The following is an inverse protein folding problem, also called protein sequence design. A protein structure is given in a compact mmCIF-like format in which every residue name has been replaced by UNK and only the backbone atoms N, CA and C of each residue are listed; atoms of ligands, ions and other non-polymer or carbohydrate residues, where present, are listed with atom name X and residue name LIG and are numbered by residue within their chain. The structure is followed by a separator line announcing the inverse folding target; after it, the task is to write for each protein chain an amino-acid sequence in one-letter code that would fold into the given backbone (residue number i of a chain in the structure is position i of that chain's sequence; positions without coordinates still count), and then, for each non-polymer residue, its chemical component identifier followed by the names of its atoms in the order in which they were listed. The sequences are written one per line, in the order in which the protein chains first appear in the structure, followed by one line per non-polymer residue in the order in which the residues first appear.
data_IF_970183194857
#
_entry.id   IF_970183194857
#
_cell.length_a   1.000
_cell.length_b   1.000
_cell.length_c   1.000
_cell.angle_alpha   90.00
_cell.angle_beta   90.00
_cell.angle_gamma   90.00
#
_symmetry.space_group_name_H-M   'P 1'
#
loop_
_entity.id
_entity.type
_entity.pdbx_description
1 polymer ?
#
# COMPACT_ATOMS: atom_id res chain seq x y z
N UNK A 1 29.52 -20.17 -45.04
CA UNK A 1 27.70 -20.42 -44.32
C UNK A 1 27.99 -20.89 -42.74
N UNK A 2 27.64 -20.08 -42.36
CA UNK A 2 27.05 -19.65 -40.96
C UNK A 2 25.86 -19.72 -40.19
N UNK A 3 25.80 -20.80 -40.17
CA UNK A 3 24.11 -21.37 -39.70
C UNK A 3 23.80 -20.71 -39.03
N UNK A 4 23.03 -20.02 -38.61
CA UNK A 4 22.35 -19.03 -37.65
C UNK A 4 21.70 -20.23 -36.88
N UNK A 5 22.13 -20.65 -35.24
CA UNK A 5 21.51 -21.43 -34.88
C UNK A 5 20.24 -20.43 -33.71
N UNK A 6 19.06 -21.29 -34.50
CA UNK A 6 17.70 -20.35 -34.14
C UNK A 6 18.24 -19.63 -32.73
N UNK A 7 18.03 -18.94 -32.08
CA UNK A 7 17.61 -18.48 -30.43
C UNK A 7 16.82 -18.82 -30.29
N UNK A 8 16.39 -20.31 -29.34
CA UNK A 8 15.75 -20.64 -28.44
C UNK A 8 15.16 -20.16 -27.73
N UNK A 9 13.96 -19.34 -27.56
CA UNK A 9 13.45 -18.46 -26.20
C UNK A 9 13.48 -20.07 -25.54
N UNK A 10 14.78 -20.61 -24.71
CA UNK A 10 14.41 -21.15 -23.34
C UNK A 10 13.62 -21.03 -22.55
N UNK A 11 12.28 -21.46 -22.48
CA UNK A 11 11.29 -21.26 -21.21
C UNK A 11 12.01 -21.98 -20.12
N UNK A 12 11.65 -20.45 -19.22
CA UNK A 12 12.91 -21.07 -17.69
C UNK A 12 12.34 -22.22 -17.16
N UNK A 13 13.07 -23.15 -16.67
CA UNK A 13 12.64 -24.53 -16.31
C UNK A 13 12.68 -23.95 -14.86
N UNK A 14 10.78 -23.25 -14.38
CA UNK A 14 10.94 -23.07 -13.25
C UNK A 14 9.91 -22.25 -12.73
N UNK A 15 9.42 -22.43 -11.67
CA UNK A 15 7.92 -20.92 -11.19
C UNK A 15 8.60 -20.06 -11.10
N UNK A 16 9.62 -19.57 -9.75
CA UNK A 16 10.27 -18.64 -9.91
C UNK A 16 11.06 -18.28 -11.16
N UNK A 17 12.06 -18.82 -11.86
CA UNK A 17 12.17 -18.44 -13.56
C UNK A 17 11.30 -17.67 -14.24
N UNK A 18 10.41 -18.21 -14.55
CA UNK A 18 9.13 -18.23 -15.06
C UNK A 18 8.66 -16.69 -14.81
N UNK A 19 8.37 -16.56 -13.36
CA UNK A 19 7.90 -15.10 -12.96
C UNK A 19 9.16 -14.20 -12.95
N UNK A 20 10.37 -14.11 -13.22
CA UNK A 20 11.27 -13.24 -13.23
C UNK A 20 11.00 -12.84 -14.74
N UNK A 21 10.97 -14.08 -15.68
CA UNK A 21 10.75 -13.88 -17.53
C UNK A 21 9.72 -13.12 -17.61
N UNK A 22 8.32 -13.03 -17.14
CA UNK A 22 7.43 -12.30 -17.26
C UNK A 22 7.34 -11.37 -16.73
N UNK A 23 7.47 -10.90 -15.57
CA UNK A 23 8.19 -9.05 -15.00
C UNK A 23 9.18 -8.74 -15.72
N UNK A 24 9.89 -9.41 -16.56
CA UNK A 24 11.15 -8.68 -17.28
C UNK A 24 10.88 -8.52 -18.40
N UNK A 25 9.99 -9.06 -19.54
CA UNK A 25 9.46 -9.44 -20.45
C UNK A 25 8.43 -8.49 -20.99
N UNK A 26 7.27 -8.33 -20.21
CA UNK A 26 5.88 -7.99 -19.75
C UNK A 26 5.90 -6.96 -18.60
N UNK A 27 6.26 -5.54 -19.43
CA UNK A 27 5.65 -4.58 -18.79
C UNK A 27 4.51 -4.10 -17.82
N UNK A 28 3.65 -4.59 -18.52
CA UNK A 28 1.95 -4.95 -17.97
C UNK A 28 1.77 -5.38 -16.65
N UNK A 29 2.52 -6.84 -16.68
CA UNK A 29 2.68 -8.09 -15.60
C UNK A 29 3.47 -7.40 -14.61
N UNK A 30 4.80 -6.39 -15.09
CA UNK A 30 5.48 -5.62 -13.93
C UNK A 30 4.36 -4.46 -12.99
N UNK A 31 4.09 -3.81 -13.84
CA UNK A 31 3.31 -2.59 -13.94
C UNK A 31 2.15 -2.89 -12.74
N UNK A 32 1.06 -4.23 -13.18
CA UNK A 32 -0.10 -4.98 -12.29
C UNK A 32 0.83 -5.17 -10.99
N UNK A 33 1.43 -5.82 -10.95
CA UNK A 33 2.32 -6.83 -9.84
C UNK A 33 2.27 -5.38 -8.67
N UNK A 34 3.61 -4.52 -9.38
CA UNK A 34 3.41 -3.37 -7.89
C UNK A 34 2.17 -2.48 -7.79
N UNK A 35 1.61 -2.17 -8.94
CA UNK A 35 0.64 -1.28 -8.04
C UNK A 35 -0.56 -2.48 -7.21
N UNK A 36 -0.78 -3.31 -7.47
CA UNK A 36 -1.40 -4.23 -6.28
C UNK A 36 -0.93 -4.57 -5.20
N UNK A 37 0.36 -4.75 -5.13
CA UNK A 37 1.34 -5.11 -4.03
C UNK A 37 1.39 -3.58 -3.20
N UNK A 38 1.66 -2.39 -3.72
CA UNK A 38 1.40 -0.94 -3.11
C UNK A 38 0.44 -0.04 -2.57
N UNK A 39 -1.12 -1.03 -3.47
CA UNK A 39 -1.84 -0.88 -2.67
C UNK A 39 -1.84 -1.41 -1.54
N UNK A 40 -1.90 -2.54 -1.69
CA UNK A 40 -1.95 -3.14 -0.11
C UNK A 40 -1.03 -2.81 1.46
N UNK A 41 0.15 -2.52 0.96
CA UNK A 41 1.25 -1.82 1.40
C UNK A 41 0.58 -0.47 1.73
N UNK A 42 -0.33 0.30 0.53
CA UNK A 42 -0.77 1.73 1.36
C UNK A 42 -1.91 1.59 2.22
N UNK A 43 -2.91 0.50 2.54
CA UNK A 43 -4.03 0.29 2.91
C UNK A 43 -2.98 0.10 4.53
N UNK A 44 -2.24 -0.87 4.59
CA UNK A 44 -1.01 -0.62 5.76
C UNK A 44 -0.32 0.48 6.42
N UNK A 45 -0.01 1.27 5.60
CA UNK A 45 0.87 2.71 5.65
C UNK A 45 -0.39 3.80 6.32
N UNK A 46 -1.22 3.15 6.36
CA UNK A 46 -2.64 4.48 6.91
C UNK A 46 -2.27 3.89 8.33
N UNK A 47 -2.52 2.61 8.71
CA UNK A 47 -2.68 2.54 9.91
C UNK A 47 -1.11 2.70 11.08
N UNK A 48 -0.20 2.82 9.82
CA UNK A 48 1.58 2.99 10.70
C UNK A 48 1.14 4.68 10.54
N UNK A 49 0.96 5.58 9.80
CA UNK A 49 0.68 7.02 9.84
C UNK A 49 -0.06 7.61 11.37
N UNK A 50 -1.06 6.89 11.24
CA UNK A 50 -1.97 7.13 12.57
C UNK A 50 -1.88 6.63 13.80
N UNK A 51 -1.03 5.49 14.02
CA UNK A 51 -0.79 4.51 15.29
C UNK A 51 0.66 4.80 15.98
N UNK A 52 1.58 5.02 14.63
CA UNK A 52 2.94 5.79 15.13
C UNK A 52 3.03 6.42 16.19
N UNK A 53 2.81 7.67 15.71
CA UNK A 53 2.81 8.57 16.80
C UNK A 53 2.48 8.41 18.06
N UNK A 54 1.48 7.80 18.20
CA UNK A 54 0.56 7.50 19.52
C UNK A 54 1.20 6.42 20.45
N UNK A 55 2.19 5.51 19.88
CA UNK A 55 2.56 4.36 20.38
C UNK A 55 4.36 5.45 20.97
N UNK A 56 4.59 6.04 20.17
CA UNK A 56 6.14 6.42 20.53
C UNK A 56 5.78 7.42 21.04
N UNK A 57 5.08 8.31 22.06
CA UNK A 57 4.57 9.33 22.79
C UNK A 57 4.00 8.03 24.30
N UNK A 58 4.70 8.39 25.24
CA UNK A 58 3.86 7.45 26.57
C UNK A 58 3.01 8.07 27.07
N UNK A 59 2.64 9.49 26.94
CA UNK A 59 1.71 9.64 27.47
C UNK A 59 0.29 9.33 26.65
N UNK A 60 0.24 9.88 25.64
CA UNK A 60 -0.70 9.51 24.44
C UNK A 60 -1.06 7.46 24.96
N UNK A 61 -0.03 6.90 24.61
CA UNK A 61 -0.30 5.37 24.61
C UNK A 61 -0.61 5.14 26.01
N UNK A 62 -0.52 5.83 27.31
CA UNK A 62 -0.79 5.41 28.44
C UNK A 62 -2.32 5.81 28.43
N UNK A 63 -3.38 7.06 27.89
CA UNK A 63 -4.19 7.43 27.13
C UNK A 63 -5.07 6.72 26.63
N UNK A 64 -4.59 5.67 25.48
CA UNK A 64 -5.11 5.23 24.58
C UNK A 64 -5.49 3.50 24.91
N UNK A 65 -5.52 3.35 26.01
CA UNK A 65 -6.12 1.90 26.39
C UNK A 65 -4.38 0.61 26.32
N UNK A 66 -4.64 -0.43 26.69
CA UNK A 66 -3.72 -1.73 26.65
C UNK A 66 -5.08 -2.88 25.65
N UNK A 67 -4.21 -2.97 25.07
CA UNK A 67 -3.57 -3.26 23.86
C UNK A 67 -3.54 -2.52 22.81
N UNK A 68 -2.67 -1.06 23.15
CA UNK A 68 -2.35 -0.46 21.65
C UNK A 68 -1.05 -0.39 20.95
N UNK A 69 -1.27 -1.32 19.91
CA UNK A 69 -0.39 -1.41 18.70
C UNK A 69 -0.51 -1.62 17.11
N UNK A 70 0.71 -1.54 16.27
CA UNK A 70 0.23 -1.84 15.04
C UNK A 70 -1.18 -2.30 14.74
N UNK A 71 -1.55 -3.44 14.94
CA UNK A 71 -2.26 -4.29 15.06
C UNK A 71 -3.91 -4.73 15.39
N UNK A 72 -3.57 -3.69 16.75
CA UNK A 72 -4.59 -4.03 18.12
C UNK A 72 -5.48 -2.25 18.25
N UNK A 73 -6.10 -1.55 18.43
CA UNK A 73 -7.49 -2.44 17.77
C UNK A 73 -8.30 -2.63 17.04
N UNK A 74 -8.95 -3.78 16.15
CA UNK A 74 -9.43 -4.14 15.28
C UNK A 74 -9.88 -2.66 14.77
N UNK A 75 -9.93 -2.84 13.21
CA UNK A 75 -10.70 -1.84 12.27
C UNK A 75 -12.61 -1.36 12.92
N UNK A 76 -12.89 -0.69 13.55
CA UNK A 76 -14.27 -0.08 13.71
C UNK A 76 -14.72 0.93 13.29
N UNK A 77 -16.02 1.17 13.03
CA UNK A 77 -16.52 2.73 13.11
C UNK A 77 -16.62 3.33 14.00
N UNK A 78 -16.20 4.65 13.78
CA UNK A 78 -16.36 5.60 15.56
C UNK A 78 -17.59 5.60 15.52
N UNK A 79 -19.06 5.68 14.92
CA UNK A 79 -20.10 5.98 14.84
C UNK A 79 -21.03 4.75 15.50
N UNK A 80 -21.03 3.78 14.85
CA UNK A 80 -22.09 2.62 15.45
C UNK A 80 -21.50 1.65 15.69
N UNK A 81 -19.74 1.66 16.08
CA UNK A 81 -18.68 0.79 16.48
C UNK A 81 -18.99 -0.67 15.75
N UNK A 82 -19.65 -0.73 15.23
CA UNK A 82 -19.57 -2.38 14.03
C UNK A 82 -18.20 -2.61 13.86
N UNK A 83 -17.96 -3.75 13.98
CA UNK A 83 -16.49 -4.02 13.45
C UNK A 83 -16.57 -3.95 11.34
N UNK A 84 -15.25 -3.70 11.17
CA UNK A 84 -15.17 -3.34 9.77
C UNK A 84 -15.02 -4.89 9.15
N UNK A 85 -15.61 -5.44 8.52
CA UNK A 85 -15.00 -6.99 7.76
C UNK A 85 -14.14 -6.36 7.03
N UNK A 86 -13.31 -7.36 7.05
CA UNK A 86 -11.91 -7.82 5.55
C UNK A 86 -11.81 -6.97 4.15
N UNK A 87 -13.08 -7.39 3.59
CA UNK A 87 -13.39 -6.66 2.44
C UNK A 87 -14.24 -5.17 2.38
N UNK A 88 -14.23 -4.69 3.72
CA UNK A 88 -14.62 -3.12 3.80
C UNK A 88 -12.90 -2.60 3.45
N UNK A 89 -12.28 -3.37 4.13
CA UNK A 89 -10.89 -2.57 4.31
C UNK A 89 -9.70 -3.31 3.04
N UNK A 90 -10.49 -3.52 1.76
CA UNK A 90 -9.66 -3.45 0.60
C UNK A 90 -9.61 -2.24 -0.08
N UNK A 91 -7.89 -1.46 -0.29
CA UNK A 91 -7.69 -0.81 -0.47
C UNK A 91 -8.47 -0.11 -1.81
N UNK A 92 -8.92 1.30 -1.89
CA UNK A 92 -9.54 1.73 -2.81
C UNK A 92 -11.01 1.28 -3.15
N UNK A 93 -11.09 0.16 -3.29
CA UNK A 93 -12.28 -0.59 -4.06
C UNK A 93 -13.46 -0.43 -2.97
N UNK A 94 -12.99 -1.09 -1.50
CA UNK A 94 -14.06 -0.66 -0.41
C UNK A 94 -14.68 0.72 -0.37
N UNK A 95 -13.91 1.69 -0.48
CA UNK A 95 -14.18 3.27 -0.76
C UNK A 95 -15.37 3.32 -1.53
N UNK A 96 -15.08 3.07 -3.32
CA UNK A 96 -15.90 3.12 -4.38
C UNK A 96 -17.22 2.50 -4.40
N UNK A 97 -16.72 1.02 -4.07
CA UNK A 97 -18.54 0.54 -3.83
C UNK A 97 -19.10 0.69 -2.41
N UNK A 98 -18.33 1.50 -1.66
CA UNK A 98 -19.54 1.51 -0.39
C UNK A 98 -19.95 3.07 -0.45
N UNK A 99 -19.49 3.57 -2.16
CA UNK A 99 -19.77 5.14 -1.83
C UNK A 99 -18.78 5.99 -0.98
N UNK A 100 -17.79 5.74 -0.91
CA UNK A 100 -17.05 6.70 0.89
C UNK A 100 -18.07 6.86 1.74
N UNK A 101 -18.54 5.97 2.27
CA UNK A 101 -20.16 5.89 3.53
C UNK A 101 -19.49 4.39 4.16
N UNK A 102 -19.49 4.20 5.25
CA UNK A 102 -19.86 3.24 6.13
C UNK A 102 -20.97 2.13 5.53
N UNK A 103 -20.95 0.83 5.75
CA UNK A 103 -22.19 0.01 5.31
C UNK A 103 -23.45 0.36 6.32
N UNK A 104 -23.02 0.68 7.40
CA UNK A 104 -24.12 0.43 8.16
C UNK A 104 -24.43 1.39 8.84
N UNK A 105 -23.77 3.16 9.22
CA UNK A 105 -24.37 4.13 9.50
C UNK A 105 -24.25 5.18 8.52
N UNK A 106 -23.48 4.83 7.46
CA UNK A 106 -23.73 5.88 6.46
C UNK A 106 -22.91 7.13 6.64
N UNK A 107 -22.27 6.74 8.00
CA UNK A 107 -20.65 7.96 7.90
C UNK A 107 -20.03 8.11 6.70
N UNK A 108 -19.31 9.09 6.33
CA UNK A 108 -18.55 9.03 5.52
C UNK A 108 -17.19 9.08 6.04
N UNK A 109 -16.61 8.52 5.04
CA UNK A 109 -15.22 8.15 5.07
C UNK A 109 -13.86 8.98 4.39
N UNK A 110 -13.38 9.51 5.53
CA UNK A 110 -12.64 10.57 4.88
C UNK A 110 -11.53 10.20 3.81
N UNK A 111 -11.94 11.14 2.82
CA UNK A 111 -10.90 10.92 1.73
C UNK A 111 -9.08 11.04 1.62
N UNK A 112 -8.58 11.29 3.26
CA UNK A 112 -7.21 11.03 3.20
C UNK A 112 -6.89 9.57 2.78
N UNK A 113 -7.72 8.45 3.26
CA UNK A 113 -7.45 7.24 3.31
C UNK A 113 -7.36 6.62 1.91
N UNK A 114 -8.13 6.85 1.03
CA UNK A 114 -8.20 6.28 -0.25
C UNK A 114 -6.72 7.20 -1.37
N UNK A 115 -6.72 8.43 -0.74
CA UNK A 115 -5.62 9.44 -1.20
C UNK A 115 -4.46 8.56 -0.65
N UNK A 116 -4.21 8.13 0.29
CA UNK A 116 -2.76 8.01 0.70
C UNK A 116 -2.65 6.14 -0.40
N UNK A 117 -3.29 5.91 -0.38
CA UNK A 117 -3.41 4.39 -0.98
C UNK A 117 -3.25 4.49 -2.61
N UNK A 118 -4.11 5.42 -3.45
CA UNK A 118 -3.63 5.50 -4.26
C UNK A 118 -1.97 6.54 -4.79
N UNK A 119 -1.90 7.58 -3.53
CA UNK A 119 -0.89 7.75 -4.02
C UNK A 119 0.21 6.80 -3.91
N UNK A 120 -0.29 5.73 -2.77
CA UNK A 120 1.01 5.18 -2.53
C UNK A 120 0.77 3.84 -3.84
N UNK A 121 0.15 3.66 -4.53
CA UNK A 121 -0.14 2.68 -5.56
C UNK A 121 0.38 3.45 -7.17
N UNK A 122 -0.14 4.87 -7.22
CA UNK A 122 0.27 5.40 -8.48
C UNK A 122 1.82 6.18 -8.44
N UNK A 123 2.01 6.42 -7.47
CA UNK A 123 4.01 7.16 -7.30
C UNK A 123 4.55 5.23 -7.59
N UNK A 124 4.37 4.32 -6.82
CA UNK A 124 5.32 3.18 -6.93
C UNK A 124 4.56 2.32 -8.33
N UNK A 125 3.71 2.68 -9.23
CA UNK A 125 3.86 2.32 -10.57
C UNK A 125 4.42 3.34 -11.37
N UNK A 126 4.56 4.67 -11.14
CA UNK A 126 5.45 5.86 -12.10
C UNK A 126 6.73 5.51 -11.73
N UNK A 127 7.42 5.32 -10.98
CA UNK A 127 8.63 5.02 -10.41
C UNK A 127 9.16 3.15 -11.30
N UNK A 128 8.22 2.50 -10.94
CA UNK A 128 8.46 1.15 -11.65
C UNK A 128 8.51 1.48 -13.05
N UNK A 129 7.69 2.02 -13.26
CA UNK A 129 7.79 2.15 -15.00
C UNK A 129 8.96 3.57 -16.02
N UNK A 130 9.07 4.20 -15.07
CA UNK A 130 10.64 4.86 -14.97
C UNK A 130 11.72 4.25 -14.90
N UNK A 131 11.67 3.19 -13.91
CA UNK A 131 12.93 2.43 -13.87
C UNK A 131 13.23 0.90 -14.03
N UNK A 132 12.11 0.66 -14.99
CA UNK A 132 11.53 -0.96 -15.47
C UNK A 132 11.77 -1.88 -14.03
N UNK A 133 11.98 -3.49 -15.16
CA UNK A 133 12.42 -3.99 -13.61
C UNK A 133 13.66 -4.19 -13.06
N UNK A 134 13.89 -2.75 -12.45
CA UNK A 134 15.35 -2.93 -11.93
C UNK A 134 15.62 -3.09 -10.00
N UNK A 135 16.40 -3.29 -9.66
CA UNK A 135 16.68 -2.96 -8.18
C UNK A 135 16.75 -1.46 -7.54
N UNK A 136 16.79 -0.20 -8.69
CA UNK A 136 16.93 0.82 -8.67
C UNK A 136 15.51 1.17 -8.58
N UNK A 137 14.33 0.32 -9.10
CA UNK A 137 13.29 0.89 -8.96
C UNK A 137 12.05 0.30 -7.42
N UNK A 138 13.14 -0.72 -7.09
CA UNK A 138 12.50 -1.28 -5.74
C UNK A 138 13.11 -0.28 -4.42
N UNK A 139 13.90 0.20 -4.52
CA UNK A 139 14.80 1.00 -4.07
C UNK A 139 14.27 2.31 -3.55
N UNK A 140 13.72 3.02 -4.93
CA UNK A 140 12.53 3.73 -5.54
C UNK A 140 11.48 3.89 -4.96
N UNK A 141 10.98 2.78 -4.87
CA UNK A 141 9.58 2.61 -4.49
C UNK A 141 9.30 2.43 -2.52
N UNK A 142 10.48 1.78 -2.24
CA UNK A 142 10.45 1.81 -0.73
C UNK A 142 11.13 3.19 -0.27
N UNK A 143 11.90 4.04 -1.00
CA UNK A 143 12.16 5.44 -0.55
C UNK A 143 10.98 6.10 -0.24
N UNK A 144 10.14 6.07 -1.95
CA UNK A 144 8.95 7.04 -1.40
C UNK A 144 8.54 6.66 -0.63
N UNK A 145 7.95 5.13 -0.10
CA UNK A 145 6.94 4.97 0.92
C UNK A 145 7.02 5.96 2.26
N UNK A 146 8.88 5.69 2.36
CA UNK A 146 9.00 6.10 3.73
C UNK A 146 8.96 7.81 3.92
N UNK A 147 8.99 8.46 2.82
CA UNK A 147 9.22 9.92 2.48
C UNK A 147 7.46 9.85 2.52
N UNK A 148 6.61 9.42 2.03
CA UNK A 148 5.42 9.83 2.11
C UNK A 148 4.64 9.50 3.47
N UNK A 149 5.13 8.35 4.48
CA UNK A 149 4.96 8.21 5.63
C UNK A 149 5.35 9.09 6.10
N UNK A 150 7.00 9.66 6.43
CA UNK A 150 7.26 10.95 7.06
C UNK A 150 6.42 12.14 6.89
N UNK A 151 6.20 12.56 5.60
CA UNK A 151 5.96 13.80 5.46
C UNK A 151 4.08 13.35 6.30
N UNK A 152 3.46 12.56 6.24
CA UNK A 152 2.22 12.42 6.70
C UNK A 152 2.00 13.06 8.05
N UNK A 153 2.97 12.13 8.82
CA UNK A 153 3.09 11.98 10.27
C UNK A 153 3.63 13.72 10.43
N UNK A 154 4.80 14.04 9.77
CA UNK A 154 4.76 15.34 9.84
C UNK A 154 3.49 16.61 10.36
N UNK A 155 2.86 15.79 9.24
CA UNK A 155 1.83 16.67 8.68
C UNK A 155 0.50 16.80 9.98
N UNK A 156 0.35 15.54 10.10
CA UNK A 156 -0.71 15.19 11.27
C UNK A 156 0.05 15.52 12.59
N UNK A 157 1.01 15.23 13.09
CA UNK A 157 1.67 16.33 14.10
C UNK A 157 1.38 17.43 14.22
N UNK A 158 1.79 18.33 13.38
CA UNK A 158 1.86 19.65 13.25
C UNK A 158 0.86 20.42 13.08
N UNK A 159 -0.64 19.94 12.87
CA UNK A 159 -1.79 20.16 13.09
C UNK A 159 -2.74 19.86 14.53
N UNK A 160 -1.99 19.03 15.03
CA UNK A 160 -2.35 18.95 16.54
C UNK A 160 -1.76 20.22 17.45
N UNK A 161 -0.82 20.89 17.14
CA UNK A 161 -0.46 22.24 18.01
C UNK A 161 -1.72 23.69 17.39
#
# INVERSE_FOLDING_TARGET
MFEGEPMIFEHPSGPLSTLYWLANNHIWFWLASVGIFSLLVGSFLNVVIYRLPIILDPVKKKAAGTPFNLSKPASHCPKCKNKIKPWQNIPLFSWLVLGGKCFNCKLPIPWRYPLVELSTGAGSVIIAWLCGFTWLAVIGIMGYWLLLVALLIIYDTKSLE
#
